data_IF_663698293855
#
_entry.id   IF_663698293855
#
_cell.length_a   1.000
_cell.length_b   1.000
_cell.length_c   1.000
_cell.angle_alpha   90.00
_cell.angle_beta   90.00
_cell.angle_gamma   90.00
#
_symmetry.space_group_name_H-M   'P 1'
#
loop_
_entity.id
_entity.type
_entity.pdbx_description
1 polymer ?
#
# COMPACT_ATOMS: atom_id res chain seq x y z
N UNK A 1 12.45 -4.71 6.38
CA UNK A 1 11.36 -4.80 4.97
C UNK A 1 10.08 -5.20 5.96
N UNK A 2 9.28 -4.26 4.98
CA UNK A 2 7.42 -4.38 5.58
C UNK A 2 7.00 -5.70 4.93
N UNK A 3 6.13 -6.15 5.68
CA UNK A 3 5.36 -7.30 5.32
C UNK A 3 3.73 -6.71 5.86
N UNK A 4 2.74 -7.44 5.16
CA UNK A 4 1.52 -6.63 5.26
C UNK A 4 0.72 -8.32 5.29
N UNK A 5 -0.20 -8.76 6.28
CA UNK A 5 -1.03 -9.49 6.53
C UNK A 5 -2.58 -9.19 6.74
N UNK A 6 -3.25 -10.27 6.75
CA UNK A 6 -5.02 -9.86 6.69
C UNK A 6 -5.51 -10.66 8.39
N UNK A 7 -5.33 -9.09 8.71
CA UNK A 7 -5.82 -9.50 10.32
C UNK A 7 -7.71 -9.70 10.44
N UNK A 8 -8.20 -10.18 9.67
CA UNK A 8 -9.67 -10.76 9.89
C UNK A 8 -10.52 -10.39 8.46
N UNK A 9 -11.57 -10.21 8.25
CA UNK A 9 -12.89 -9.94 7.25
C UNK A 9 -12.36 -8.27 6.83
N UNK A 10 -11.74 -7.45 7.23
CA UNK A 10 -11.69 -6.11 6.76
C UNK A 10 -10.38 -5.57 7.12
N UNK A 11 -9.66 -6.16 7.59
CA UNK A 11 -8.61 -5.77 8.67
C UNK A 11 -7.39 -6.46 8.06
N UNK A 12 -6.33 -5.07 7.65
CA UNK A 12 -4.57 -5.86 7.28
C UNK A 12 -3.76 -5.28 7.54
N UNK A 13 -3.11 -6.09 9.19
CA UNK A 13 -1.82 -5.78 9.60
C UNK A 13 -0.67 -6.00 9.13
N UNK A 14 -0.02 -4.35 8.83
CA UNK A 14 1.25 -4.47 8.35
C UNK A 14 2.19 -4.00 9.14
N UNK A 15 3.04 -5.49 9.00
CA UNK A 15 4.74 -5.19 10.14
C UNK A 15 5.36 -4.74 9.60
N UNK A 16 6.33 -4.15 10.37
CA UNK A 16 8.22 -3.86 9.83
C UNK A 16 9.14 -4.84 10.40
N UNK A 17 9.80 -5.55 10.50
CA UNK A 17 11.03 -5.97 10.81
C UNK A 17 10.32 -7.04 12.04
N UNK A 18 9.24 -7.53 11.43
CA UNK A 18 8.23 -8.49 12.86
C UNK A 18 7.62 -7.66 13.74
N UNK A 19 7.67 -6.69 13.55
CA UNK A 19 6.90 -5.61 14.38
C UNK A 19 5.54 -4.94 13.94
N UNK A 20 4.26 -5.04 14.83
CA UNK A 20 2.88 -4.53 14.26
C UNK A 20 3.41 -3.13 14.03
N UNK A 21 2.90 -2.82 12.42
CA UNK A 21 3.18 -1.17 12.68
C UNK A 21 2.18 -0.52 12.48
N UNK A 22 0.62 -1.33 12.14
CA UNK A 22 -0.58 -0.67 11.76
C UNK A 22 -1.84 -1.72 11.55
N UNK A 23 -2.78 -1.23 11.52
CA UNK A 23 -3.77 -2.12 11.25
C UNK A 23 -4.72 -1.27 10.01
N UNK A 24 -4.80 -1.56 9.02
CA UNK A 24 -5.85 -1.12 8.27
C UNK A 24 -7.32 -1.31 7.85
N UNK A 25 -8.03 -0.83 8.08
CA UNK A 25 -9.80 -1.41 7.77
C UNK A 25 -10.06 -1.04 6.18
N UNK A 26 -9.92 -1.91 5.19
CA UNK A 26 -10.03 -1.56 3.61
C UNK A 26 -11.38 -1.08 2.97
N UNK A 27 -12.24 -0.73 3.79
CA UNK A 27 -13.43 -0.07 3.14
C UNK A 27 -13.35 1.54 3.34
N UNK A 28 -12.92 1.44 4.45
CA UNK A 28 -12.73 3.31 4.38
C UNK A 28 -11.14 3.50 4.74
N UNK A 29 -9.78 3.30 4.46
CA UNK A 29 -8.61 3.10 4.47
C UNK A 29 -7.99 2.43 6.01
N UNK A 30 -6.80 3.74 6.47
CA UNK A 30 -6.83 3.06 7.96
C UNK A 30 -5.84 4.20 8.32
N UNK A 31 -5.41 4.37 9.88
CA UNK A 31 -4.38 5.37 10.61
C UNK A 31 -3.40 4.42 10.98
N UNK A 32 -2.46 5.05 10.34
CA UNK A 32 -0.72 4.49 10.99
C UNK A 32 0.17 5.29 11.10
N UNK A 33 0.81 4.50 12.35
CA UNK A 33 2.33 5.81 13.07
C UNK A 33 3.29 5.10 12.45
N UNK A 34 4.59 5.93 12.35
CA UNK A 34 5.78 5.72 11.69
C UNK A 34 6.70 6.59 12.62
N UNK A 35 7.66 6.51 13.36
CA UNK A 35 8.65 7.26 13.67
C UNK A 35 8.13 8.42 14.39
N UNK A 36 7.46 7.81 15.49
CA UNK A 36 6.31 8.86 16.49
C UNK A 36 5.19 9.65 14.97
N UNK A 37 5.27 9.97 14.17
CA UNK A 37 4.05 10.85 13.12
C UNK A 37 2.90 10.11 12.94
N UNK A 38 1.65 10.24 12.70
CA UNK A 38 0.75 9.67 12.18
C UNK A 38 0.25 10.29 10.84
N UNK A 39 -0.07 8.94 10.40
CA UNK A 39 -0.52 9.04 8.71
C UNK A 39 -1.67 8.52 8.56
N UNK A 40 -2.42 9.40 7.15
CA UNK A 40 -3.83 8.89 7.51
C UNK A 40 -3.78 8.02 5.96
N UNK A 41 -4.23 7.12 5.52
CA UNK A 41 -5.13 6.11 4.68
C UNK A 41 -6.39 6.58 4.06
N UNK A 42 -6.73 7.31 2.74
CA UNK A 42 -8.19 7.41 2.53
C UNK A 42 -8.66 6.78 1.41
N UNK A 43 -9.24 6.44 1.27
CA UNK A 43 -10.34 5.80 -0.04
C UNK A 43 -11.30 6.34 -0.76
N UNK A 44 -11.14 7.33 -2.41
CA UNK A 44 -11.95 7.97 -2.45
C UNK A 44 -12.54 7.23 -3.72
N UNK A 45 -13.49 6.71 -4.04
CA UNK A 45 -13.81 5.63 -5.19
C UNK A 45 -12.68 4.49 -5.94
N UNK A 46 -12.04 5.44 -6.75
CA UNK A 46 -11.18 4.22 -7.09
C UNK A 46 -9.68 5.07 -7.37
N UNK A 47 -9.63 5.97 -6.25
CA UNK A 47 -8.06 6.64 -5.75
C UNK A 47 -8.07 6.59 -4.52
N UNK A 48 -6.71 6.65 -4.35
CA UNK A 48 -6.01 6.13 -2.43
C UNK A 48 -5.61 7.65 -2.17
N UNK A 49 -5.16 8.11 -1.28
CA UNK A 49 -4.90 9.02 -1.02
C UNK A 49 -4.00 8.95 0.40
N UNK A 50 -2.56 9.04 0.64
CA UNK A 50 -2.09 9.17 1.85
C UNK A 50 -1.97 10.67 2.56
N UNK A 51 -2.40 10.48 3.81
CA UNK A 51 -2.36 12.24 4.21
C UNK A 51 -1.40 11.92 5.59
N UNK A 52 -0.33 13.45 6.03
CA UNK A 52 0.18 13.67 7.08
C UNK A 52 -1.06 13.94 8.10
N UNK A 53 -0.47 13.86 9.17
CA UNK A 53 -1.70 14.32 10.81
C UNK A 53 -2.57 15.58 10.67
N UNK A 54 -2.12 16.46 9.93
CA UNK A 54 -2.24 18.20 9.68
C UNK A 54 -3.42 17.74 8.02
N UNK A 55 -3.95 16.67 7.90
CA UNK A 55 -4.59 16.65 6.70
C UNK A 55 -3.91 17.03 5.29
N UNK A 56 -2.49 17.09 5.07
CA UNK A 56 -2.14 17.39 4.16
C UNK A 56 -1.97 16.09 3.13
N UNK A 57 -2.17 15.95 1.89
CA UNK A 57 -2.24 14.96 0.68
C UNK A 57 -0.39 14.99 0.24
N UNK A 58 0.30 13.88 0.86
CA UNK A 58 1.01 13.39 1.00
C UNK A 58 1.50 12.59 -0.37
N UNK A 59 1.01 11.66 -1.06
CA UNK A 59 0.60 10.94 -2.14
C UNK A 59 -0.71 10.52 -2.37
N UNK A 60 -0.52 10.40 -3.67
CA UNK A 60 -2.25 9.83 -4.33
C UNK A 60 -1.83 8.41 -5.19
N UNK A 61 -2.58 7.70 -5.67
CA UNK A 61 -2.88 6.66 -6.72
C UNK A 61 -4.59 6.72 -7.36
N UNK A 62 -4.21 6.46 -8.59
CA UNK A 62 -5.60 5.95 -9.21
C UNK A 62 -5.49 4.37 -9.75
N UNK A 63 -6.75 3.92 -9.28
CA UNK A 63 -6.75 2.39 -9.52
C UNK A 63 -5.38 1.68 -9.39
N UNK A 64 -4.46 1.16 -8.44
CA UNK A 64 -3.19 0.69 -8.29
C UNK A 64 -3.65 -0.39 -8.53
N UNK A 65 -2.51 -0.99 -9.56
CA UNK A 65 -2.49 -2.86 -10.13
C UNK A 65 -3.13 -2.75 -11.16
N UNK A 66 -3.06 -1.79 -11.92
CA UNK A 66 -3.43 -2.01 -13.43
C UNK A 66 -2.17 -3.14 -13.94
N UNK A 67 -2.34 -3.23 -15.05
CA UNK A 67 -0.81 -3.31 -16.12
C UNK A 67 0.03 -2.57 -15.93
N UNK A 68 -0.63 -0.90 -15.60
CA UNK A 68 0.87 -0.22 -15.76
C UNK A 68 -0.24 0.72 -14.42
N UNK A 69 0.33 1.63 -13.22
CA UNK A 69 0.03 2.40 -12.58
C UNK A 69 1.06 3.43 -11.72
N UNK A 70 0.52 4.56 -11.46
CA UNK A 70 1.78 5.62 -10.02
C UNK A 70 1.19 5.87 -9.20
N UNK A 71 2.13 6.26 -8.48
CA UNK A 71 1.89 6.67 -7.33
C UNK A 71 2.45 8.09 -7.26
N UNK A 72 1.56 9.57 -7.33
CA UNK A 72 2.07 10.98 -7.11
C UNK A 72 2.59 11.38 -5.73
N UNK A 73 3.92 11.47 -5.50
CA UNK A 73 4.61 12.32 -4.37
C UNK A 73 5.41 13.12 -4.30
N UNK A 74 4.43 14.36 -3.92
CA UNK A 74 5.47 15.62 -3.31
C UNK A 74 6.60 16.23 -5.07
N UNK A 75 5.59 15.74 -5.82
CA UNK A 75 6.38 16.29 -7.20
C UNK A 75 6.61 15.16 -8.14
N UNK A 76 7.34 13.78 -7.79
CA UNK A 76 7.79 12.46 -8.08
C UNK A 76 6.22 11.52 -8.14
N UNK A 77 6.95 11.25 -9.08
CA UNK A 77 5.71 10.02 -9.74
C UNK A 77 6.71 8.50 -9.35
N UNK A 78 6.14 7.86 -8.80
CA UNK A 78 6.73 6.41 -8.60
C UNK A 78 5.98 5.18 -9.67
N UNK A 79 6.43 4.82 -10.67
CA UNK A 79 6.06 4.12 -11.59
C UNK A 79 5.67 2.44 -11.27
N UNK A 80 4.89 1.80 -11.65
CA UNK A 80 4.93 0.27 -11.42
C UNK A 80 4.10 0.03 -12.57
N UNK A 81 4.60 -1.44 -13.04
CA UNK A 81 4.37 -2.24 -13.78
C UNK A 81 3.66 -3.86 -13.17
N UNK A 82 3.03 -4.08 -13.29
CA UNK A 82 2.16 -5.64 -12.96
C UNK A 82 3.19 -6.82 -13.53
N UNK A 83 3.66 -7.54 -12.95
CA UNK A 83 4.41 -8.70 -13.33
C UNK A 83 3.82 -10.00 -12.98
N UNK A 84 2.86 -10.27 -11.86
CA UNK A 84 2.22 -10.82 -11.62
C UNK A 84 0.75 -11.25 -11.16
N UNK A 85 -0.34 -12.17 -10.75
CA UNK A 85 -0.92 -12.00 -10.37
C UNK A 85 -1.23 -10.95 -9.33
N UNK A 86 -0.84 -11.12 -8.63
CA UNK A 86 -0.39 -9.70 -7.28
C UNK A 86 0.91 -8.88 -7.28
N UNK A 87 1.76 -9.41 -8.05
CA UNK A 87 2.95 -8.90 -7.89
C UNK A 87 3.26 -7.59 -9.10
N UNK A 88 4.29 -6.42 -8.84
CA UNK A 88 4.31 -5.46 -9.51
C UNK A 88 5.90 -5.11 -9.48
N UNK A 89 6.74 -4.68 -10.48
CA UNK A 89 7.80 -3.37 -10.35
C UNK A 89 7.98 -2.69 -10.31
N UNK A 90 8.60 -1.34 -9.52
CA UNK A 90 8.34 -0.18 -9.61
C UNK A 90 9.50 -0.14 -10.35
N UNK A 91 9.08 0.91 -11.54
CA UNK A 91 9.97 1.42 -12.76
C UNK A 91 10.36 2.47 -13.01
N UNK A 92 11.43 2.67 -13.05
CA UNK A 92 12.56 4.01 -13.61
C UNK A 92 11.52 4.67 -15.19
N UNK A 93 12.31 6.26 -15.36
CA UNK A 93 11.83 6.39 -16.33
C UNK A 93 12.40 5.81 -17.94
N UNK A 94 13.40 4.70 -18.17
CA UNK A 94 13.67 3.55 -19.09
C UNK A 94 12.83 2.35 -18.71
N UNK A 95 12.05 2.28 -17.87
CA UNK A 95 11.56 0.78 -17.85
C UNK A 95 12.41 -0.01 -17.06
N UNK A 96 13.22 0.37 -16.88
CA UNK A 96 14.14 -0.55 -15.98
C UNK A 96 13.71 -1.23 -14.43
N UNK A 97 13.09 -2.04 -14.14
CA UNK A 97 12.96 -2.40 -12.49
C UNK A 97 14.09 -1.87 -11.37
N UNK A 98 13.31 -0.92 -10.21
CA UNK A 98 14.07 -0.72 -9.30
C UNK A 98 13.97 -0.53 -8.13
N UNK A 99 12.51 -1.67 -8.24
CA UNK A 99 11.82 -2.41 -6.32
C UNK A 99 10.71 -3.12 -6.83
N UNK A 100 10.40 -3.92 -6.22
CA UNK A 100 9.47 -4.64 -6.23
C UNK A 100 8.21 -5.04 -4.80
N UNK A 101 7.32 -5.29 -5.07
CA UNK A 101 5.66 -5.06 -4.67
C UNK A 101 5.38 -7.02 -5.20
N UNK A 102 5.30 -7.71 -3.76
CA UNK A 102 4.48 -8.85 -4.03
C UNK A 102 3.17 -8.59 -2.75
N UNK A 103 2.18 -9.89 -2.79
CA UNK A 103 1.26 -10.37 -1.97
C UNK A 103 1.37 -9.57 -0.36
N UNK A 104 2.62 -9.23 -0.36
CA UNK A 104 2.66 -9.51 1.05
C UNK A 104 4.06 -8.21 1.35
N UNK A 105 4.86 -8.03 0.60
CA UNK A 105 5.95 -7.24 1.37
C UNK A 105 6.20 -5.86 -0.18
N UNK A 106 6.47 -5.12 0.46
CA UNK A 106 7.07 -3.90 -0.68
C UNK A 106 8.35 -3.76 -0.08
N UNK A 107 9.39 -3.86 -1.27
CA UNK A 107 11.05 -3.28 -1.32
C UNK A 107 11.39 -2.04 -2.14
N UNK A 108 10.82 -1.10 -1.87
CA UNK A 108 11.18 0.01 -2.79
C UNK A 108 12.44 1.12 -2.91
N UNK A 109 13.19 1.16 -3.76
CA UNK A 109 14.24 2.37 -3.08
C UNK A 109 14.04 3.19 -3.61
N UNK A 110 14.33 3.76 -2.62
CA UNK A 110 14.71 5.42 -2.35
C UNK A 110 13.37 5.88 -2.56
N UNK A 111 12.27 5.19 -1.05
CA UNK A 111 11.05 5.66 -1.03
C UNK A 111 10.92 6.13 0.50
N UNK A 112 9.95 6.93 0.94
CA UNK A 112 10.01 6.91 2.43
C UNK A 112 9.16 5.67 2.71
N UNK A 113 9.23 5.06 4.18
CA UNK A 113 8.77 3.96 4.49
C UNK A 113 6.93 4.40 4.69
N UNK A 114 6.55 5.27 4.54
CA UNK A 114 5.30 5.53 4.61
C UNK A 114 4.63 5.77 3.22
N UNK A 115 4.89 5.50 1.86
CA UNK A 115 5.13 5.17 0.81
C UNK A 115 4.48 4.35 0.73
N UNK A 116 5.68 3.04 1.25
CA UNK A 116 5.76 1.79 0.97
C UNK A 116 4.67 1.30 1.77
N UNK A 117 4.01 1.77 3.14
CA UNK A 117 3.21 1.17 3.05
C UNK A 117 2.14 1.59 2.85
N UNK A 118 1.61 3.08 1.79
CA UNK A 118 0.58 2.99 1.03
C UNK A 118 0.46 2.17 -0.02
N UNK A 119 1.27 2.23 -0.54
CA UNK A 119 1.52 1.32 -1.61
C UNK A 119 1.00 -0.59 -1.43
N UNK A 120 1.58 -0.60 -0.24
CA UNK A 120 0.28 -2.17 -0.08
C UNK A 120 -0.53 -2.07 0.58
N UNK A 121 -0.81 -1.01 1.20
CA UNK A 121 -2.38 -0.41 1.67
C UNK A 121 -3.21 -0.26 0.42
N UNK A 122 -2.98 0.15 -0.62
CA UNK A 122 -4.21 0.52 -1.63
C UNK A 122 -4.15 -0.22 -2.56
N UNK A 123 -2.85 -1.31 -2.91
CA UNK A 123 -3.17 -2.96 -3.48
C UNK A 123 -4.20 -3.77 -2.71
N UNK A 124 -3.90 -3.64 -1.34
CA UNK A 124 -4.93 -4.49 -0.61
C UNK A 124 -6.13 -4.17 -0.43
N UNK A 125 -6.32 -3.12 -0.54
CA UNK A 125 -8.00 -2.54 -0.59
C UNK A 125 -8.52 -3.25 -2.10
N UNK A 126 -7.52 -2.62 -3.42
CA UNK A 126 -8.04 -2.91 -4.66
C UNK A 126 -8.41 -4.59 -4.60
N UNK A 127 -7.52 -5.32 -3.71
CA UNK A 127 -7.62 -6.70 -4.06
C UNK A 127 -9.09 -7.16 -3.27
N UNK A 128 -9.26 -6.60 -2.35
CA UNK A 128 -10.54 -6.93 -1.96
C UNK A 128 -12.36 -6.91 -2.66
N UNK A 129 -11.45 -7.62 -3.91
CA UNK A 129 -12.66 -8.31 -4.87
C UNK A 129 -12.42 -9.73 -4.59
N UNK A 130 -13.94 -10.87 -3.40
CA UNK A 130 -14.16 -11.85 -3.69
C UNK A 130 -12.88 -12.75 -3.31
N UNK A 131 -12.67 -12.28 -1.27
CA UNK A 131 -12.63 -14.23 -0.98
C UNK A 131 -13.18 -14.09 0.99
N UNK A 132 -14.62 -13.96 0.47
CA UNK A 132 -14.67 -14.72 2.06
C UNK A 132 -13.65 -15.46 2.66
N UNK A 133 -12.94 -15.98 3.64
CA UNK A 133 -12.28 -16.42 3.89
C UNK A 133 -12.66 -16.45 5.74
N UNK A 134 -13.75 -17.62 5.85
CA UNK A 134 -13.88 -17.93 6.77
C UNK A 134 -12.65 -18.65 7.78
N UNK A 135 -12.25 -17.47 9.02
CA UNK A 135 -11.76 -18.37 9.67
C UNK A 135 -12.65 -18.98 10.93
N UNK A 136 -11.92 -20.07 10.71
CA UNK A 136 -13.00 -20.57 12.18
C UNK A 136 -11.55 -20.80 13.09
N UNK A 137 -12.03 -20.57 14.50
CA UNK A 137 -11.11 -20.64 15.75
C UNK A 137 -10.85 -21.78 16.27
N UNK A 138 -10.03 -22.20 16.99
CA UNK A 138 -9.99 -23.15 18.51
C UNK A 138 -8.66 -22.51 18.88
#
# INVERSE_FOLDING_TARGET
MLHIEKSGLTKYEITSDGRPLTVIEGRSGGEFRLDGAGYRIRRRFRSYQLLAADGSVLASTHRPGTRIWSVESGGSELRFRRTGRRDHAQVDEAGNTVGTVTAGTADLSGVKPELEVFVLAALAMRSRRRRVVVVAGS
#
